data_IF_874256691767
#
_entry.id   IF_874256691767
#
_cell.length_a   1.000
_cell.length_b   1.000
_cell.length_c   1.000
_cell.angle_alpha   90.00
_cell.angle_beta   90.00
_cell.angle_gamma   90.00
#
_symmetry.space_group_name_H-M   'P 1'
#
loop_
_entity.id
_entity.type
_entity.pdbx_description
1 polymer ?
#
# COMPACT_ATOMS: atom_id res chain seq x y z
N UNK A 1 11.47 -13.49 -19.38
CA UNK A 1 11.79 -14.23 -18.14
C UNK A 1 11.85 -13.76 -16.82
N UNK A 2 12.21 -12.04 -16.81
CA UNK A 2 12.14 -11.37 -15.57
C UNK A 2 10.59 -10.84 -15.17
N UNK A 3 10.08 -10.38 -16.18
CA UNK A 3 8.55 -9.75 -16.55
C UNK A 3 7.76 -11.43 -15.85
N UNK A 4 7.70 -12.20 -16.24
CA UNK A 4 6.75 -13.56 -15.87
C UNK A 4 7.15 -13.71 -13.93
N UNK A 5 8.59 -13.82 -13.64
CA UNK A 5 9.16 -13.93 -12.25
C UNK A 5 8.38 -12.51 -11.51
N UNK A 6 8.67 -11.47 -11.59
CA UNK A 6 7.55 -10.12 -10.94
C UNK A 6 6.18 -10.63 -10.62
N UNK A 7 5.41 -10.64 -11.77
CA UNK A 7 3.80 -11.04 -12.43
C UNK A 7 3.87 -12.24 -11.46
N UNK A 8 4.12 -13.04 -11.21
CA UNK A 8 4.59 -14.53 -10.19
C UNK A 8 4.07 -14.37 -9.31
N UNK A 9 5.70 -13.74 -8.46
CA UNK A 9 5.87 -13.22 -6.94
C UNK A 9 4.63 -12.33 -6.82
N UNK A 10 4.25 -11.17 -7.18
CA UNK A 10 2.81 -10.33 -7.21
C UNK A 10 1.92 -11.09 -7.22
N UNK A 11 1.46 -12.05 -7.88
CA UNK A 11 0.29 -13.03 -7.75
C UNK A 11 0.39 -13.71 -7.00
N UNK A 12 1.30 -14.29 -6.34
CA UNK A 12 1.39 -15.52 -4.98
C UNK A 12 1.38 -14.85 -3.98
N UNK A 13 1.95 -13.49 -3.68
CA UNK A 13 1.97 -12.64 -2.48
C UNK A 13 0.59 -11.68 -2.35
N UNK A 14 -0.37 -11.63 -3.41
CA UNK A 14 -1.62 -10.90 -3.58
C UNK A 14 -2.56 -12.67 -2.85
N UNK A 15 -2.27 -13.80 -3.72
CA UNK A 15 -3.04 -15.06 -2.94
C UNK A 15 -2.58 -15.06 -1.44
N UNK A 16 -1.69 -14.68 -0.99
CA UNK A 16 -1.51 -14.78 0.69
C UNK A 16 -1.75 -14.17 1.53
N UNK A 17 -2.20 -12.69 1.15
CA UNK A 17 -2.57 -11.81 1.85
C UNK A 17 -1.12 -11.25 2.05
N UNK A 18 -0.50 -11.18 1.72
CA UNK A 18 1.01 -10.24 1.89
C UNK A 18 1.22 -8.95 2.04
N UNK A 19 1.41 -8.52 3.08
CA UNK A 19 1.60 -6.89 3.38
C UNK A 19 2.19 -6.21 2.39
N UNK A 20 3.83 -6.96 2.42
CA UNK A 20 5.23 -6.46 1.80
C UNK A 20 5.37 -7.40 1.32
N UNK A 21 6.71 -7.60 0.20
CA UNK A 21 7.18 -8.32 -0.70
C UNK A 21 8.62 -7.16 -0.37
N UNK A 22 9.43 -7.89 -0.28
CA UNK A 22 11.24 -7.90 0.38
C UNK A 22 11.48 -8.28 -0.64
N UNK A 23 12.48 -7.98 -1.42
CA UNK A 23 13.70 -8.30 -2.60
C UNK A 23 15.05 -7.61 -2.41
N UNK A 24 15.61 -8.86 -1.74
CA UNK A 24 16.95 -8.58 -1.52
C UNK A 24 18.19 -9.29 -1.91
N UNK A 25 18.94 -8.80 -2.41
CA UNK A 25 20.17 -9.32 -2.63
C UNK A 25 21.21 -9.81 -1.62
N UNK A 26 22.09 -10.47 -1.50
CA UNK A 26 22.62 -11.25 -0.59
C UNK A 26 24.39 -11.50 -1.22
N UNK A 27 25.21 -11.94 -0.51
CA UNK A 27 26.93 -12.04 -1.38
C UNK A 27 26.01 -12.76 -2.26
N UNK A 28 25.90 -13.80 -2.55
CA UNK A 28 25.73 -15.16 -3.06
C UNK A 28 23.95 -15.69 -4.27
N UNK A 29 23.27 -14.57 -3.77
CA UNK A 29 21.72 -15.12 -3.77
C UNK A 29 20.77 -13.80 -3.56
N UNK A 30 19.99 -13.53 -4.44
CA UNK A 30 18.51 -12.55 -4.11
C UNK A 30 17.57 -14.05 -3.48
N UNK A 31 17.20 -12.97 -2.48
CA UNK A 31 16.21 -13.72 -2.01
C UNK A 31 15.17 -12.87 -1.85
N UNK A 32 13.46 -13.52 -2.33
CA UNK A 32 12.20 -12.90 -1.84
C UNK A 32 11.40 -13.40 -0.72
N UNK A 33 11.17 -12.44 -0.03
CA UNK A 33 10.82 -12.28 1.41
C UNK A 33 9.77 -11.92 1.36
N UNK A 34 8.46 -12.67 1.69
CA UNK A 34 6.57 -12.17 2.28
C UNK A 34 6.56 -11.67 3.43
N UNK A 35 5.61 -10.70 4.07
CA UNK A 35 5.38 -10.35 5.13
C UNK A 35 4.29 -10.69 5.27
N UNK A 36 3.33 -11.83 5.89
CA UNK A 36 2.24 -12.18 6.00
C UNK A 36 2.10 -12.30 7.42
N UNK A 37 0.99 -11.55 7.98
CA UNK A 37 0.52 -11.63 9.50
C UNK A 37 1.63 -11.12 10.15
N UNK A 38 2.39 -9.95 9.84
CA UNK A 38 3.50 -9.06 10.31
C UNK A 38 4.86 -10.52 10.65
N UNK A 39 5.00 -11.32 9.93
CA UNK A 39 5.86 -11.82 10.07
C UNK A 39 6.59 -12.05 8.29
N UNK A 40 7.67 -12.04 8.40
CA UNK A 40 8.69 -12.32 6.97
C UNK A 40 8.57 -13.44 6.87
N UNK A 41 8.64 -14.54 6.15
CA UNK A 41 9.09 -15.45 5.45
C UNK A 41 9.51 -15.81 4.06
N UNK A 42 10.69 -16.45 4.09
CA UNK A 42 11.34 -17.01 2.89
C UNK A 42 10.45 -17.42 1.78
N UNK A 43 9.88 -16.96 0.33
CA UNK A 43 9.24 -17.45 -0.40
C UNK A 43 10.19 -18.01 -1.44
N UNK A 44 10.78 -17.53 -2.01
CA UNK A 44 12.22 -17.56 -3.22
C UNK A 44 13.49 -17.57 -3.01
N UNK A 45 14.37 -18.26 -3.47
CA UNK A 45 15.68 -17.82 -3.99
C UNK A 45 15.84 -18.19 -5.14
N UNK A 46 16.93 -16.96 -5.65
CA UNK A 46 17.45 -17.32 -7.04
C UNK A 46 19.31 -16.90 -7.04
N UNK A 47 19.95 -16.74 -8.00
CA UNK A 47 20.76 -16.26 -8.44
C UNK A 47 21.16 -15.41 -8.19
N UNK A 48 22.29 -14.44 -7.58
CA UNK A 48 22.42 -13.20 -7.31
C UNK A 48 22.36 -12.33 -8.73
N UNK A 49 23.05 -13.45 -9.76
CA UNK A 49 22.85 -12.52 -11.08
C UNK A 49 21.65 -11.68 -11.65
N UNK A 50 20.48 -12.40 -11.13
CA UNK A 50 19.13 -11.99 -11.71
C UNK A 50 18.86 -10.85 -10.93
N UNK A 51 19.60 -10.39 -9.56
CA UNK A 51 18.91 -9.23 -8.71
C UNK A 51 18.91 -7.59 -9.71
N UNK A 52 19.99 -7.24 -10.20
CA UNK A 52 19.90 -6.14 -11.25
C UNK A 52 18.86 -6.35 -12.03
N UNK A 53 18.55 -7.09 -12.79
CA UNK A 53 17.70 -7.26 -13.66
C UNK A 53 15.89 -6.90 -12.86
N UNK A 54 16.03 -7.76 -11.78
CA UNK A 54 14.26 -7.42 -11.01
C UNK A 54 14.33 -6.37 -10.40
N UNK A 55 15.25 -5.47 -10.29
CA UNK A 55 15.74 -4.06 -10.12
C UNK A 55 15.03 -3.33 -10.79
N UNK A 56 15.98 -3.14 -11.62
CA UNK A 56 16.16 -2.64 -12.86
C UNK A 56 14.51 -2.57 -13.73
N UNK A 57 14.11 -4.05 -13.66
CA UNK A 57 12.25 -4.00 -14.07
C UNK A 57 11.66 -3.18 -13.33
N UNK A 58 11.40 -3.24 -11.85
CA UNK A 58 10.65 -2.53 -10.41
C UNK A 58 10.51 -0.98 -10.54
N UNK A 59 12.17 -0.66 -11.06
CA UNK A 59 12.23 1.10 -11.36
C UNK A 59 11.42 1.70 -12.40
N UNK A 60 11.79 1.01 -13.65
CA UNK A 60 11.11 1.42 -14.88
C UNK A 60 9.48 1.00 -14.43
N UNK A 61 8.33 0.12 -14.02
CA UNK A 61 7.59 -0.07 -13.65
C UNK A 61 7.19 0.79 -12.96
N UNK A 62 7.47 1.65 -12.15
CA UNK A 62 7.47 2.67 -10.83
C UNK A 62 8.00 3.91 -11.26
N UNK A 63 8.16 4.22 -12.83
CA UNK A 63 8.77 5.19 -13.24
C UNK A 63 10.18 6.24 -12.24
N UNK A 64 10.85 4.86 -11.82
CA UNK A 64 12.19 5.47 -10.81
C UNK A 64 13.14 5.36 -11.71
N UNK A 65 14.23 6.28 -11.38
CA UNK A 65 15.49 6.61 -12.27
C UNK A 65 16.78 5.53 -11.89
N UNK A 66 16.91 4.62 -13.15
CA UNK A 66 17.78 3.65 -13.72
C UNK A 66 19.00 2.89 -13.15
N UNK A 67 19.55 4.48 -13.53
CA UNK A 67 20.63 4.54 -13.28
C UNK A 67 21.03 5.36 -11.87
N UNK A 68 20.23 6.04 -10.88
CA UNK A 68 20.74 6.53 -9.79
C UNK A 68 20.41 4.88 -8.85
N UNK A 69 21.36 4.30 -8.28
CA UNK A 69 21.88 3.24 -7.82
C UNK A 69 22.23 3.75 -6.02
N UNK A 70 22.50 4.85 -5.84
CA UNK A 70 22.87 5.36 -4.81
C UNK A 70 22.07 6.18 -3.62
N UNK A 71 20.81 6.47 -4.51
CA UNK A 71 20.15 7.32 -3.24
C UNK A 71 19.02 6.35 -3.54
N UNK A 72 18.22 6.43 -2.21
CA UNK A 72 17.13 5.51 -1.94
C UNK A 72 15.62 6.63 -2.91
N UNK A 73 14.97 5.50 -3.77
CA UNK A 73 13.61 6.03 -4.21
C UNK A 73 12.79 5.62 -3.87
N UNK A 74 11.66 6.51 -4.14
CA UNK A 74 9.90 5.71 -3.74
C UNK A 74 9.21 6.18 -5.02
N UNK A 75 8.19 5.11 -5.34
CA UNK A 75 7.22 4.90 -6.21
C UNK A 75 6.20 4.12 -6.22
N UNK A 76 5.47 4.18 -7.26
CA UNK A 76 4.44 3.37 -7.55
C UNK A 76 3.71 2.74 -8.28
N UNK A 77 3.45 1.71 -8.16
CA UNK A 77 2.77 0.80 -9.43
C UNK A 77 0.99 0.74 -9.24
N UNK A 78 0.65 0.91 -10.20
CA UNK A 78 -1.10 0.38 -9.99
C UNK A 78 -0.58 -0.55 -11.17
N UNK A 79 -1.39 -1.78 -11.01
CA UNK A 79 -1.48 -3.17 -10.87
C UNK A 79 -2.98 -3.82 -10.94
N UNK A 80 -3.20 -4.77 -12.34
CA UNK A 80 -4.19 -5.67 -12.21
C UNK A 80 -3.15 -6.99 -11.74
N UNK A 81 -3.78 -7.28 -10.36
CA UNK A 81 -3.18 -8.98 -10.49
C UNK A 81 -4.25 -9.92 -9.80
N UNK A 82 -4.31 -11.06 -10.79
CA UNK A 82 -5.15 -11.79 -10.16
C UNK A 82 -6.99 -11.58 -10.53
N UNK A 83 -7.22 -10.74 -11.20
CA UNK A 83 -8.38 -9.59 -11.56
C UNK A 83 -8.57 -8.69 -10.63
N UNK A 84 -7.98 -8.13 -9.99
CA UNK A 84 -7.68 -6.83 -8.42
C UNK A 84 -7.30 -6.26 -8.91
N UNK A 85 -7.63 -4.76 -8.64
CA UNK A 85 -7.25 -3.64 -8.67
C UNK A 85 -6.07 -3.60 -7.21
N UNK A 86 -4.42 -3.60 -7.83
CA UNK A 86 -3.84 -3.29 -6.68
C UNK A 86 -2.59 -2.03 -6.85
N UNK A 87 -2.79 -1.41 -5.95
CA UNK A 87 -1.43 -0.39 -5.57
C UNK A 87 -0.61 -0.86 -4.91
N UNK A 88 0.96 -0.91 -5.39
CA UNK A 88 2.03 -1.21 -5.18
C UNK A 88 2.78 0.09 -4.79
N UNK A 89 3.49 0.12 -3.82
CA UNK A 89 4.40 1.79 -3.14
C UNK A 89 5.63 0.60 -2.92
N UNK A 90 6.46 1.49 -4.18
CA UNK A 90 7.90 0.78 -4.18
C UNK A 90 8.83 1.65 -3.23
N UNK A 91 9.93 1.32 -2.26
CA UNK A 91 11.11 1.74 -2.17
C UNK A 91 12.60 0.78 -2.21
N UNK A 92 13.07 1.70 -3.10
CA UNK A 92 14.44 1.36 -3.35
C UNK A 92 15.51 1.84 -2.47
N UNK A 93 15.83 1.01 -1.69
CA UNK A 93 17.34 1.20 -1.07
C UNK A 93 18.18 0.57 -0.99
N UNK A 94 19.93 1.87 -1.58
CA UNK A 94 20.66 0.94 -1.54
C UNK A 94 21.53 0.38 -0.15
N UNK A 95 22.01 -1.06 -1.19
CA UNK A 95 22.52 -2.30 0.77
C UNK A 95 23.94 -2.44 -0.58
N UNK A 96 24.70 -3.42 0.77
CA UNK A 96 25.77 -3.49 0.06
C UNK A 96 26.11 -4.42 -0.83
N UNK A 97 25.23 -5.60 -1.02
CA UNK A 97 24.98 -6.49 -2.14
C UNK A 97 24.56 -6.09 -3.35
N UNK A 98 24.08 -4.47 -3.26
CA UNK A 98 22.95 -3.97 -4.51
C UNK A 98 22.15 -3.18 -3.83
N UNK A 99 20.90 -2.84 -4.64
CA UNK A 99 20.07 -2.48 -4.31
C UNK A 99 19.11 -2.85 -3.52
N UNK A 100 18.13 -3.29 -2.71
CA UNK A 100 17.04 -3.63 -1.66
C UNK A 100 15.76 -3.08 -2.58
N UNK A 101 15.19 -3.64 -2.76
CA UNK A 101 13.29 -3.30 -3.11
C UNK A 101 12.23 -4.38 -1.76
N UNK A 102 11.33 -2.89 -1.45
CA UNK A 102 9.94 -3.06 -0.83
C UNK A 102 9.36 -2.50 -1.37
N UNK A 103 8.08 -3.74 -1.39
CA UNK A 103 6.54 -3.66 -2.16
C UNK A 103 5.54 -3.59 -1.37
N UNK A 104 5.03 -2.88 -0.98
CA UNK A 104 4.14 -2.71 -0.01
C UNK A 104 2.75 -2.77 -0.74
N UNK A 105 1.72 -3.79 -0.64
CA UNK A 105 0.69 -4.18 -1.60
C UNK A 105 -0.21 -3.02 -0.86
N UNK A 106 -1.21 -2.32 -1.64
CA UNK A 106 -2.20 -1.70 -0.99
C UNK A 106 -3.66 -2.49 -1.69
N UNK A 107 -4.17 -2.60 -1.39
CA UNK A 107 -5.62 -3.91 -2.22
C UNK A 107 -6.23 -2.62 -2.08
N UNK A 108 -6.95 -1.85 -3.07
CA UNK A 108 -7.89 -1.18 -3.19
C UNK A 108 -9.19 -1.32 -3.18
N UNK A 109 -9.50 -2.98 -2.90
CA UNK A 109 -10.90 -3.36 -2.42
C UNK A 109 -10.58 -3.37 -0.56
N UNK A 110 -9.57 -3.53 0.04
CA UNK A 110 -9.50 -3.88 1.61
C UNK A 110 -9.93 -2.53 2.24
N UNK A 111 -10.19 -1.25 0.67
CA UNK A 111 -10.40 -0.26 1.88
C UNK A 111 -11.86 0.52 1.68
N UNK A 112 -12.71 -0.24 1.07
CA UNK A 112 -14.32 -0.09 1.27
C UNK A 112 -15.17 -0.89 2.18
N UNK A 113 -14.26 -0.59 3.50
CA UNK A 113 -14.99 -0.75 4.62
C UNK A 113 -16.34 0.44 4.81
N UNK A 114 -17.47 0.03 5.12
CA UNK A 114 -18.86 0.70 5.77
C UNK A 114 -18.25 0.92 7.07
N UNK A 115 -18.96 1.16 8.01
CA UNK A 115 -18.84 1.74 9.72
C UNK A 115 -18.79 0.73 10.14
N UNK A 116 -20.19 0.30 9.67
CA UNK A 116 -20.40 -1.04 10.44
C UNK A 116 -19.65 -2.19 10.08
N UNK A 117 -18.72 -2.55 9.34
CA UNK A 117 -18.05 -3.46 8.57
C UNK A 117 -16.53 -3.44 9.86
N UNK A 118 -16.53 -2.29 10.50
CA UNK A 118 -15.23 -1.94 11.66
C UNK A 118 -15.40 -2.67 12.81
N UNK A 119 -16.17 -3.29 13.29
CA UNK A 119 -16.75 -3.92 14.57
C UNK A 119 -16.99 -3.18 15.41
N UNK A 120 -17.96 -1.94 15.11
CA UNK A 120 -18.31 -0.54 16.18
C UNK A 120 -19.67 -1.26 16.61
N UNK A 121 -19.98 -1.40 17.78
CA UNK A 121 -21.40 -1.58 18.55
C UNK A 121 -22.37 -0.70 17.61
N UNK A 122 -23.75 -1.32 17.57
CA UNK A 122 -24.75 -0.47 17.15
C UNK A 122 -25.13 1.25 17.88
N UNK A 123 -24.67 1.44 19.04
CA UNK A 123 -24.70 2.61 19.83
C UNK A 123 -23.37 3.38 19.47
N UNK A 124 -22.37 3.01 19.05
CA UNK A 124 -21.11 3.82 19.21
C UNK A 124 -21.15 4.21 17.49
N UNK A 125 -21.51 3.64 16.61
CA UNK A 125 -21.95 3.69 15.15
C UNK A 125 -22.87 4.61 14.66
N UNK A 126 -24.17 4.88 15.65
CA UNK A 126 -24.74 5.02 15.71
C UNK A 126 -24.52 6.99 16.04
N UNK A 127 -23.46 6.70 17.42
CA UNK A 127 -23.42 8.29 17.64
C UNK A 127 -22.01 8.62 16.62
N UNK A 128 -20.81 7.56 16.17
CA UNK A 128 -20.24 8.27 14.96
C UNK A 128 -20.87 8.89 13.50
N UNK A 129 -22.29 8.16 13.04
CA UNK A 129 -22.92 8.75 12.24
C UNK A 129 -23.15 10.12 12.40
N UNK A 130 -24.28 10.60 13.87
CA UNK A 130 -24.27 11.85 14.09
C UNK A 130 -23.46 13.10 14.41
N UNK A 131 -21.97 12.57 14.91
CA UNK A 131 -20.74 13.54 14.49
C UNK A 131 -20.12 13.97 13.61
N UNK A 132 -20.53 12.91 12.71
CA UNK A 132 -19.60 13.58 11.19
C UNK A 132 -21.12 13.78 10.01
N UNK A 133 -22.05 14.32 10.77
CA UNK A 133 -23.36 15.21 10.18
C UNK A 133 -23.33 15.96 10.68
N UNK A 134 -22.42 16.97 11.84
CA UNK A 134 -22.79 17.93 12.09
C UNK A 134 -22.22 18.99 11.13
N UNK A 135 -23.18 20.04 10.96
CA UNK A 135 -22.33 20.80 10.15
C UNK A 135 -21.16 21.75 10.60
N UNK A 136 -20.35 21.74 11.41
CA UNK A 136 -19.05 22.27 12.16
C UNK A 136 -18.60 21.26 13.77
N UNK A 137 -17.27 21.76 13.58
CA UNK A 137 -16.48 20.98 14.85
C UNK A 137 -15.13 20.24 14.35
N UNK A 138 -14.78 19.92 15.15
CA UNK A 138 -13.58 18.72 14.93
C UNK A 138 -13.97 17.22 15.37
N UNK A 139 -13.45 16.14 15.02
CA UNK A 139 -12.92 14.90 15.30
C UNK A 139 -11.68 14.93 15.34
N UNK A 140 -11.61 13.94 16.23
CA UNK A 140 -9.71 13.99 16.55
C UNK A 140 -9.97 12.05 16.78
N UNK A 141 -8.89 11.06 15.32
CA UNK A 141 -8.76 10.00 15.64
C UNK A 141 -7.25 9.49 15.59
N UNK A 142 -7.22 8.94 17.29
CA UNK A 142 -6.07 9.06 17.46
C UNK A 142 -5.82 6.96 17.79
N UNK A 143 -4.37 6.95 17.96
CA UNK A 143 -3.96 5.51 18.31
C UNK A 143 -2.45 4.83 17.62
N UNK A 144 -2.37 3.84 18.23
CA UNK A 144 -1.20 3.36 17.43
C UNK A 144 -1.10 3.21 15.96
N UNK A 145 0.27 2.52 15.57
CA UNK A 145 0.17 2.30 14.34
C UNK A 145 -0.35 1.08 14.08
N UNK A 146 -1.50 0.77 13.03
CA UNK A 146 -2.18 -0.70 12.68
C UNK A 146 -3.11 -0.67 13.68
N UNK A 147 -4.14 0.33 14.30
CA UNK A 147 -4.91 0.52 15.26
C UNK A 147 -6.01 0.53 13.70
N UNK A 148 -6.13 0.92 13.07
CA UNK A 148 -7.23 1.54 11.91
C UNK A 148 -7.58 2.44 11.92
N UNK A 149 -6.40 3.69 12.44
CA UNK A 149 -7.15 5.37 12.08
C UNK A 149 -7.47 5.67 10.90
N UNK A 150 -6.91 5.15 9.64
CA UNK A 150 -7.02 5.31 8.58
C UNK A 150 -8.32 4.92 7.75
N UNK A 151 -8.47 3.64 8.16
CA UNK A 151 -9.47 3.18 7.79
C UNK A 151 -10.88 3.19 8.75
N UNK A 152 -10.73 3.68 9.36
CA UNK A 152 -11.80 4.71 10.47
C UNK A 152 -12.37 5.88 9.62
N UNK A 153 -11.26 6.84 9.37
CA UNK A 153 -11.33 8.52 8.72
C UNK A 153 -12.11 7.88 7.14
N UNK A 154 -11.24 7.10 6.57
CA UNK A 154 -11.70 6.52 4.91
C UNK A 154 -13.52 5.98 5.30
N UNK A 155 -13.87 5.08 5.81
CA UNK A 155 -14.78 4.78 6.19
C UNK A 155 -16.29 5.78 6.33
N UNK A 156 -15.60 7.06 7.64
CA UNK A 156 -16.42 8.61 8.04
C UNK A 156 -16.53 9.14 6.45
N UNK A 157 -15.53 9.57 5.60
CA UNK A 157 -15.43 9.83 4.68
C UNK A 157 -16.12 10.04 3.40
N UNK A 158 -15.84 8.18 3.09
CA UNK A 158 -17.50 7.31 2.24
C UNK A 158 -18.89 7.26 3.08
N UNK A 159 -18.83 7.52 4.27
CA UNK A 159 -20.20 7.69 4.54
C UNK A 159 -21.21 9.12 4.35
N UNK A 160 -20.34 10.06 4.36
CA UNK A 160 -20.63 11.27 4.37
C UNK A 160 -20.62 12.10 2.54
N UNK A 161 -19.94 11.32 1.90
CA UNK A 161 -20.05 11.50 0.32
C UNK A 161 -21.02 10.96 -0.40
N UNK A 162 -22.20 11.88 -0.67
CA UNK A 162 -23.52 11.59 -1.20
C UNK A 162 -23.41 12.60 -1.97
N UNK A 163 -22.09 13.62 -2.69
CA UNK A 163 -22.10 14.26 -3.64
C UNK A 163 -23.09 15.59 -3.53
N UNK A 164 -23.44 16.02 -2.26
CA UNK A 164 -24.16 17.09 -1.96
C UNK A 164 -23.08 17.99 -1.18
N UNK A 165 -22.01 17.32 -1.05
CA UNK A 165 -20.68 18.51 -0.17
C UNK A 165 -19.29 18.24 -0.74
N UNK A 166 -18.78 19.61 -0.75
CA UNK A 166 -17.08 19.63 -1.25
C UNK A 166 -16.38 18.96 0.06
N UNK A 167 -15.89 17.58 -0.21
CA UNK A 167 -15.12 17.12 0.59
C UNK A 167 -13.50 17.17 0.24
N UNK A 168 -12.83 17.99 0.91
CA UNK A 168 -11.48 17.69 0.47
C UNK A 168 -10.50 17.21 2.01
N UNK A 169 -9.24 16.54 1.36
CA UNK A 169 -8.71 15.97 2.47
C UNK A 169 -7.08 16.13 1.61
N UNK A 170 -6.37 16.55 3.19
CA UNK A 170 -4.79 16.74 3.18
C UNK A 170 -3.71 15.47 3.94
N UNK A 171 -3.68 14.28 2.84
CA UNK A 171 -2.46 13.66 3.24
C UNK A 171 -0.78 13.42 3.20
N UNK A 172 -0.46 12.38 4.10
CA UNK A 172 0.55 12.06 3.93
C UNK A 172 0.83 10.59 4.28
N UNK A 173 1.02 9.28 3.49
CA UNK A 173 -0.02 9.77 1.87
C UNK A 173 -1.30 9.79 1.77
N UNK A 174 -1.48 9.71 0.58
CA UNK A 174 -2.99 9.09 -0.24
C UNK A 174 -2.68 7.67 -0.13
N UNK A 175 -3.66 7.09 1.08
CA UNK A 175 -3.79 4.90 1.03
C UNK A 175 -4.65 4.80 -0.54
N UNK A 176 -5.55 5.55 -0.62
CA UNK A 176 -6.68 4.74 -1.79
C UNK A 176 -7.26 6.34 -2.91
N UNK A 177 -8.00 6.10 -3.31
CA UNK A 177 -8.68 7.68 -4.19
C UNK A 177 -9.88 6.92 -4.40
N UNK A 178 -10.80 8.11 -3.18
CA UNK A 178 -12.07 7.65 -3.13
C UNK A 178 -12.65 8.57 -4.36
N UNK A 179 -13.92 7.95 -4.78
CA UNK A 179 -14.41 9.17 -5.97
C UNK A 179 -15.21 10.03 -5.28
N UNK A 180 -15.26 11.04 -6.32
CA UNK A 180 -15.92 12.58 -5.54
C UNK A 180 -15.24 13.03 -4.38
N UNK A 181 -14.16 12.72 -3.95
CA UNK A 181 -13.23 13.75 -3.37
C UNK A 181 -11.94 13.90 -3.45
N UNK A 182 -11.86 15.42 -3.54
CA UNK A 182 -10.86 16.19 -3.53
C UNK A 182 -9.31 15.53 -2.31
N UNK A 183 -8.72 14.89 -3.21
CA UNK A 183 -7.66 14.17 -2.16
C UNK A 183 -6.20 14.70 -2.51
N UNK A 184 -5.49 15.34 -1.36
CA UNK A 184 -4.44 17.02 -1.81
C UNK A 184 -3.15 15.60 -1.03
N UNK A 185 -2.25 15.26 -1.37
CA UNK A 185 -0.79 14.70 -0.99
C UNK A 185 -0.32 15.49 -0.52
N UNK A 186 0.53 15.80 0.62
CA UNK A 186 1.73 16.17 1.21
C UNK A 186 2.66 16.16 0.06
N UNK A 187 3.86 17.07 -0.12
CA UNK A 187 4.65 16.98 -1.04
C UNK A 187 5.79 17.13 0.01
#
# INVERSE_FOLDING_TARGET
>A
PIIRLINAVLTEAVKQNASDIHIEPFENRLVIRFRVDGVLREVMESRRAVAPLVVSRIKVMSKLDIAEKRLPQDGRIGLRVAGRAVDVRVSTIPAGHGERVVLRLLDKQAGRLDLGSLGMDAATQKTMDELIHQPHGIILVTGPTGSGKTTTLYAALERINDNSRNIMTVEDPIEYYIDGIGQTQVN
#
